data_IF_411064740138
#
_entry.id   IF_411064740138
#
_cell.length_a   1.000
_cell.length_b   1.000
_cell.length_c   1.000
_cell.angle_alpha   90.00
_cell.angle_beta   90.00
_cell.angle_gamma   90.00
#
_symmetry.space_group_name_H-M   'P 1'
#
loop_
_entity.id
_entity.type
_entity.pdbx_description
1 polymer ?
#
# COMPACT_ATOMS: atom_id res chain seq x y z
N UNK A 1 -1.56 -32.27 -24.79
CA UNK A 1 -1.13 -31.89 -24.57
C UNK A 1 -0.94 -30.27 -23.90
N UNK A 2 -1.66 -29.92 -23.14
CA UNK A 2 -2.50 -28.62 -22.89
C UNK A 2 -1.34 -27.36 -22.80
N UNK A 3 -0.77 -26.99 -23.32
CA UNK A 3 0.34 -25.35 -23.65
C UNK A 3 -0.29 -24.76 -22.06
N UNK A 4 0.23 -25.22 -20.98
CA UNK A 4 -0.38 -24.20 -19.76
C UNK A 4 0.18 -22.92 -20.28
N UNK A 5 -0.26 -21.36 -20.52
CA UNK A 5 -0.26 -20.52 -21.02
C UNK A 5 1.13 -20.06 -19.90
N UNK A 6 2.38 -19.88 -20.83
CA UNK A 6 3.81 -19.84 -19.81
C UNK A 6 3.63 -18.65 -19.09
N UNK A 7 3.08 -17.35 -19.86
CA UNK A 7 2.49 -15.98 -18.91
C UNK A 7 1.63 -16.32 -17.68
N UNK A 8 0.37 -17.46 -17.84
CA UNK A 8 -0.05 -17.61 -16.04
C UNK A 8 0.88 -18.55 -15.49
N UNK A 9 1.99 -18.75 -15.57
CA UNK A 9 2.93 -19.35 -14.65
C UNK A 9 3.81 -18.25 -13.92
N UNK A 10 3.85 -17.53 -14.33
CA UNK A 10 4.33 -15.95 -13.42
C UNK A 10 3.60 -15.14 -12.36
N UNK A 11 1.90 -15.55 -13.02
CA UNK A 11 1.36 -14.94 -11.89
C UNK A 11 0.46 -16.29 -11.07
N UNK A 12 1.44 -17.63 -10.98
CA UNK A 12 1.11 -18.67 -10.47
C UNK A 12 1.92 -18.15 -8.50
N UNK A 13 0.77 -19.09 -8.25
CA UNK A 13 1.14 -18.93 -6.58
C UNK A 13 2.47 -19.62 -6.36
N UNK A 14 3.48 -20.49 -6.96
CA UNK A 14 4.09 -21.34 -6.71
C UNK A 14 5.46 -20.18 -7.94
N UNK A 15 5.34 -19.55 -8.41
CA UNK A 15 6.08 -18.21 -8.29
C UNK A 15 6.17 -17.32 -7.83
N UNK A 16 4.75 -16.83 -7.74
CA UNK A 16 5.10 -15.05 -6.78
C UNK A 16 5.36 -15.45 -5.22
N UNK A 17 4.44 -16.55 -4.95
CA UNK A 17 5.04 -16.80 -3.23
C UNK A 17 6.14 -17.92 -3.29
N UNK A 18 7.35 -17.52 -3.95
CA UNK A 18 8.39 -18.48 -3.29
C UNK A 18 9.35 -17.98 -3.01
N UNK A 19 10.15 -17.99 -1.84
CA UNK A 19 10.86 -17.67 -1.18
C UNK A 19 12.07 -16.78 -1.74
N UNK A 20 12.50 -17.20 -3.60
CA UNK A 20 13.64 -16.70 -3.70
C UNK A 20 12.45 -15.53 -4.40
N UNK A 21 11.52 -14.98 -4.63
CA UNK A 21 10.66 -14.00 -5.47
C UNK A 21 10.58 -12.85 -4.51
N UNK A 22 10.13 -13.74 -2.94
CA UNK A 22 9.77 -12.52 -1.83
C UNK A 22 10.90 -12.07 -0.95
N UNK A 23 12.07 -12.70 -0.81
CA UNK A 23 13.30 -12.00 -0.57
C UNK A 23 13.42 -10.64 -1.19
N UNK A 24 13.82 -10.99 -2.68
CA UNK A 24 14.17 -9.52 -3.41
C UNK A 24 12.88 -8.12 -2.84
N UNK A 25 11.72 -9.35 -3.06
CA UNK A 25 10.53 -7.98 -2.87
C UNK A 25 10.79 -7.32 -1.19
N UNK A 26 10.88 -7.94 -0.51
CA UNK A 26 10.79 -7.90 0.78
C UNK A 26 12.52 -6.83 1.13
N UNK A 27 13.66 -6.94 0.47
CA UNK A 27 14.38 -6.31 0.66
C UNK A 27 14.02 -5.00 0.01
N UNK A 28 13.98 -4.85 -1.02
CA UNK A 28 13.65 -3.60 -2.12
C UNK A 28 12.50 -2.62 -1.20
N UNK A 29 11.60 -3.34 -1.17
CA UNK A 29 10.62 -2.58 0.19
C UNK A 29 10.99 -2.24 0.89
N UNK A 30 12.00 -3.11 2.17
CA UNK A 30 12.25 -2.37 3.26
C UNK A 30 13.47 -1.64 3.13
N UNK A 31 13.85 -1.77 1.71
CA UNK A 31 15.05 0.09 1.94
C UNK A 31 14.14 0.70 1.06
N UNK A 32 13.53 0.57 0.52
CA UNK A 32 12.59 1.84 -0.24
C UNK A 32 11.58 2.28 0.91
N UNK A 33 11.12 1.70 2.19
CA UNK A 33 10.67 2.21 3.40
C UNK A 33 11.87 3.14 4.06
N UNK A 34 12.98 2.38 4.48
CA UNK A 34 14.22 3.44 5.07
C UNK A 34 14.44 4.57 4.16
N UNK A 35 14.55 5.01 2.98
CA UNK A 35 14.62 5.32 2.22
C UNK A 35 14.00 6.78 2.41
N UNK A 36 12.37 6.20 1.96
CA UNK A 36 11.24 7.30 1.95
C UNK A 36 11.13 7.69 3.37
N UNK A 37 11.41 7.28 4.83
CA UNK A 37 11.70 8.32 6.26
C UNK A 37 12.47 8.95 6.34
N UNK A 38 14.12 8.79 5.68
CA UNK A 38 14.82 9.84 5.22
C UNK A 38 14.94 11.04 4.26
N UNK A 39 13.76 10.78 3.21
CA UNK A 39 13.17 11.40 2.68
C UNK A 39 11.82 12.60 3.22
N UNK A 40 11.22 11.99 4.17
CA UNK A 40 10.83 12.99 4.81
C UNK A 40 10.79 13.48 6.16
N UNK A 41 12.47 13.18 6.21
CA UNK A 41 13.45 13.85 7.47
C UNK A 41 12.88 15.51 7.88
N UNK A 42 13.24 16.44 6.85
CA UNK A 42 12.61 17.61 6.87
C UNK A 42 11.55 17.70 7.59
N UNK A 43 10.72 17.58 7.00
CA UNK A 43 8.84 17.72 6.83
C UNK A 43 8.72 17.09 8.37
N UNK A 44 9.14 15.66 8.71
CA UNK A 44 8.81 15.53 10.10
C UNK A 44 9.68 16.28 11.02
N UNK A 45 10.72 16.65 10.93
CA UNK A 45 11.14 18.06 11.99
C UNK A 45 10.27 19.20 12.10
N UNK A 46 10.16 19.60 10.67
CA UNK A 46 9.55 21.15 10.64
C UNK A 46 7.86 20.39 11.32
N UNK A 47 7.49 19.77 10.99
CA UNK A 47 5.83 19.36 11.42
C UNK A 47 6.05 18.94 13.51
N UNK A 48 6.72 18.61 13.83
CA UNK A 48 7.32 18.62 15.00
C UNK A 48 7.36 19.86 15.64
N UNK A 49 8.15 20.66 15.08
CA UNK A 49 8.33 21.90 15.68
C UNK A 49 7.53 23.22 15.72
N UNK A 50 6.91 22.67 14.81
CA UNK A 50 5.61 23.96 13.91
C UNK A 50 4.49 23.29 14.70
N UNK A 51 4.38 22.60 14.47
CA UNK A 51 2.29 21.82 14.60
C UNK A 51 2.71 20.45 16.00
N UNK A 52 1.16 20.42 16.29
CA UNK A 52 1.27 19.39 17.94
C UNK A 52 2.23 17.98 17.39
N UNK A 53 2.96 17.63 18.08
CA UNK A 53 3.58 16.33 17.58
C UNK A 53 3.39 14.85 17.20
N UNK A 54 1.59 14.93 17.29
CA UNK A 54 1.05 13.50 17.12
C UNK A 54 0.80 14.03 15.49
N UNK A 55 0.87 15.10 14.93
CA UNK A 55 0.70 15.33 13.57
C UNK A 55 1.70 14.30 12.35
N UNK A 56 2.72 14.25 13.18
CA UNK A 56 3.96 13.47 12.43
C UNK A 56 3.67 12.41 12.26
N UNK A 57 2.76 11.40 12.64
CA UNK A 57 2.09 10.07 12.07
C UNK A 57 1.28 10.07 11.13
N UNK A 58 1.13 11.36 10.38
CA UNK A 58 0.48 11.36 9.16
C UNK A 58 0.99 11.80 7.96
N UNK A 59 2.63 12.50 8.43
CA UNK A 59 3.06 13.32 7.50
C UNK A 59 4.26 12.05 6.62
N UNK A 60 5.00 11.09 6.82
CA UNK A 60 5.30 9.99 6.62
C UNK A 60 4.29 8.90 5.49
N UNK A 61 4.15 9.57 4.39
CA UNK A 61 2.71 8.96 3.28
C UNK A 61 3.47 7.47 2.96
N UNK A 62 4.16 7.54 1.67
CA UNK A 62 4.51 6.43 1.05
C UNK A 62 5.56 5.34 1.71
N UNK A 63 6.45 6.07 2.53
CA UNK A 63 7.34 5.26 3.43
C UNK A 63 6.17 4.52 4.50
N UNK A 64 4.84 4.86 5.20
CA UNK A 64 4.05 4.15 5.74
C UNK A 64 3.64 2.92 4.96
N UNK A 65 3.71 3.30 3.83
CA UNK A 65 2.26 2.57 3.22
C UNK A 65 3.17 1.24 2.66
N UNK A 66 4.61 1.64 1.87
CA UNK A 66 5.79 0.15 1.74
C UNK A 66 6.48 -0.23 2.85
N UNK A 67 6.31 0.08 4.28
CA UNK A 67 6.41 -0.38 5.55
C UNK A 67 5.39 -1.22 5.53
N UNK A 68 4.15 -1.20 5.62
CA UNK A 68 2.51 -2.05 5.54
C UNK A 68 2.75 -2.99 4.72
N UNK A 69 3.32 -2.70 3.56
CA UNK A 69 3.22 -3.89 2.41
C UNK A 69 4.16 -4.60 2.95
N UNK A 70 5.55 -4.45 3.36
CA UNK A 70 6.91 -4.84 3.80
C UNK A 70 6.45 -6.18 4.74
N UNK A 71 5.40 -5.59 5.88
CA UNK A 71 4.87 -6.54 6.96
C UNK A 71 3.67 -7.66 5.90
N UNK A 72 3.39 -7.23 5.26
CA UNK A 72 2.51 -8.14 4.16
C UNK A 72 3.38 -9.17 3.85
N UNK A 73 4.63 -8.46 3.35
CA UNK A 73 5.42 -9.72 2.90
C UNK A 73 5.70 -10.97 3.95
N UNK A 74 5.89 -10.10 5.16
CA UNK A 74 6.09 -11.09 6.28
C UNK A 74 5.28 -12.33 6.52
N UNK A 75 4.15 -12.09 6.50
CA UNK A 75 2.54 -13.06 6.44
C UNK A 75 2.93 -13.44 5.22
N UNK A 76 3.67 -13.58 4.22
CA UNK A 76 3.54 -14.43 3.18
C UNK A 76 4.53 -15.36 3.20
N UNK A 77 5.90 -14.94 3.65
CA UNK A 77 6.93 -15.88 3.98
C UNK A 77 6.00 -16.69 5.17
N UNK A 78 5.34 -16.24 6.16
CA UNK A 78 5.01 -17.45 7.43
C UNK A 78 4.02 -17.79 6.46
N UNK A 79 3.14 -17.67 5.52
CA UNK A 79 2.19 -18.46 5.10
C UNK A 79 2.35 -20.08 3.76
N UNK A 80 3.88 -19.69 3.92
CA UNK A 80 4.97 -20.79 2.84
C UNK A 80 5.29 -21.70 3.96
N UNK A 81 5.64 -21.41 5.24
CA UNK A 81 6.02 -22.01 6.01
C UNK A 81 4.82 -23.22 7.21
N UNK A 82 3.67 -22.53 6.88
CA UNK A 82 2.79 -23.55 7.29
C UNK A 82 2.49 -24.30 6.45
N UNK A 83 2.61 -24.18 5.08
CA UNK A 83 2.16 -25.52 3.92
C UNK A 83 3.27 -26.71 4.08
N UNK A 84 4.07 -26.10 4.56
CA UNK A 84 5.20 -27.27 4.78
C UNK A 84 5.39 -27.65 6.21
N UNK A 85 4.81 -27.50 7.05
CA UNK A 85 4.44 -28.45 8.66
C UNK A 85 2.49 -28.56 8.14
N UNK A 86 2.86 -29.57 7.95
CA UNK A 86 1.29 -30.45 7.34
C UNK A 86 0.66 -31.26 9.10
N UNK A 87 0.39 -29.70 9.21
CA UNK A 87 -0.72 -29.38 10.33
C UNK A 87 -2.23 -29.42 10.01
N UNK A 88 -2.97 -30.72 9.25
CA UNK A 88 -3.97 -30.35 9.39
C UNK A 88 -4.64 -30.53 10.57
N UNK A 89 -4.62 -29.35 11.30
CA UNK A 89 -5.69 -29.30 12.29
C UNK A 89 -7.16 -29.43 12.00
N UNK A 90 -7.75 -30.56 11.62
CA UNK A 90 -9.02 -30.83 11.60
C UNK A 90 -9.54 -30.81 13.23
N UNK A 91 -9.86 -28.97 13.16
CA UNK A 91 -10.83 -28.86 14.12
C UNK A 91 -12.12 -27.67 13.96
N UNK A 92 -13.63 -28.19 13.70
CA UNK A 92 -14.25 -27.08 13.72
C UNK A 92 -14.36 -26.09 14.44
N UNK A 93 -13.08 -25.06 14.66
CA UNK A 93 -13.23 -23.91 15.74
C UNK A 93 -13.96 -22.94 15.18
N UNK A 94 -14.92 -22.50 15.36
CA UNK A 94 -16.10 -21.53 15.29
C UNK A 94 -15.26 -20.36 15.65
N UNK A 95 -14.79 -19.37 14.81
CA UNK A 95 -14.05 -18.35 14.76
C UNK A 95 -14.22 -17.21 15.75
N UNK A 96 -13.72 -17.67 16.59
CA UNK A 96 -13.12 -16.30 17.56
C UNK A 96 -12.90 -15.43 17.01
N UNK A 97 -12.99 -14.53 17.03
CA UNK A 97 -11.97 -13.03 16.55
C UNK A 97 -10.52 -13.68 16.70
N UNK A 98 -10.08 -14.08 15.85
CA UNK A 98 -8.38 -14.37 16.49
C UNK A 98 -7.71 -13.47 15.67
N UNK A 99 -7.18 -12.47 17.27
CA UNK A 99 -6.46 -11.31 16.76
C UNK A 99 -5.24 -10.97 15.39
N UNK A 100 -4.21 -12.32 15.36
CA UNK A 100 -3.77 -12.51 14.29
C UNK A 100 -4.95 -12.06 12.74
N UNK A 101 -5.97 -12.80 12.76
CA UNK A 101 -6.64 -12.49 11.36
C UNK A 101 -7.15 -10.85 11.33
N UNK A 102 -7.26 -10.31 12.14
CA UNK A 102 -8.27 -8.62 12.22
C UNK A 102 -6.83 -7.75 12.23
N UNK A 103 -5.65 -8.62 12.63
CA UNK A 103 -4.33 -7.56 12.61
C UNK A 103 -4.17 -7.61 11.32
N UNK A 104 -3.75 -8.99 10.63
CA UNK A 104 -3.19 -9.16 9.24
C UNK A 104 -4.35 -8.54 8.22
N UNK A 105 -5.59 -8.19 8.69
CA UNK A 105 -6.67 -7.59 7.50
C UNK A 105 -6.34 -6.52 7.65
N UNK A 106 -6.00 -5.75 8.80
CA UNK A 106 -5.94 -4.35 8.78
C UNK A 106 -4.62 -4.05 7.61
N UNK A 107 -3.38 -4.83 8.28
CA UNK A 107 -1.95 -4.52 7.80
C UNK A 107 -2.13 -4.64 6.07
N UNK A 108 -3.02 -5.94 5.43
CA UNK A 108 -2.61 -6.25 4.52
C UNK A 108 -3.97 -5.01 3.48
N UNK A 109 -5.39 -4.68 4.18
CA UNK A 109 -5.74 -4.05 3.68
C UNK A 109 -5.07 -2.33 3.77
N UNK A 110 -4.48 -1.98 4.65
CA UNK A 110 -3.90 -0.63 4.99
C UNK A 110 -2.53 -0.90 3.84
N UNK A 111 -1.75 -1.79 3.38
CA UNK A 111 -0.90 -1.80 2.50
C UNK A 111 -1.63 -1.82 1.00
N UNK A 112 -2.72 -2.26 0.58
CA UNK A 112 -3.06 -2.29 -0.25
C UNK A 112 -3.94 -0.81 -0.90
N UNK A 113 -4.32 -0.22 0.25
CA UNK A 113 -5.37 0.97 -0.18
C UNK A 113 -3.93 2.16 0.18
N UNK A 114 -3.32 2.68 0.55
CA UNK A 114 -2.23 3.24 0.53
C UNK A 114 -0.88 3.23 -0.67
N UNK A 115 -0.26 1.97 -1.09
CA UNK A 115 0.49 2.01 -1.49
C UNK A 115 -0.45 2.06 -3.17
N UNK A 116 -1.49 1.74 -3.49
CA UNK A 116 -2.24 2.19 -4.46
C UNK A 116 -2.55 3.74 -4.29
N UNK A 117 -2.92 4.06 -3.65
CA UNK A 117 -3.01 5.83 -3.44
C UNK A 117 -1.79 6.14 -3.80
N UNK A 118 -1.08 6.34 -2.70
CA UNK A 118 0.19 7.13 -2.77
C UNK A 118 1.34 7.18 -4.08
N UNK A 119 1.03 5.61 -4.70
CA UNK A 119 1.94 4.92 -5.97
C UNK A 119 1.25 5.79 -7.28
N UNK A 120 -0.16 6.14 -7.24
CA UNK A 120 -0.47 7.05 -8.08
C UNK A 120 -0.49 8.39 -8.29
N UNK A 121 -0.30 8.72 -6.94
CA UNK A 121 -0.49 10.24 -6.56
C UNK A 121 0.42 10.59 -6.78
N UNK A 122 2.13 10.09 -6.49
CA UNK A 122 3.46 10.69 -6.36
C UNK A 122 3.51 10.66 -8.14
N UNK A 123 3.48 10.11 -8.77
CA UNK A 123 3.31 9.85 -10.38
C UNK A 123 2.95 11.04 -10.88
N UNK A 124 1.71 11.35 -10.75
CA UNK A 124 0.83 12.16 -10.93
C UNK A 124 0.92 13.88 -10.50
N UNK A 125 1.74 14.10 -9.50
CA UNK A 125 2.06 15.13 -9.23
C UNK A 125 3.57 15.80 -9.50
N UNK A 126 4.51 14.53 -10.13
CA UNK A 126 5.92 14.56 -10.80
C UNK A 126 5.43 15.25 -12.43
N UNK A 127 4.47 14.38 -13.14
CA UNK A 127 3.74 15.07 -14.39
C UNK A 127 3.05 16.82 -14.30
N UNK A 128 2.25 16.88 -13.24
CA UNK A 128 1.67 17.91 -12.89
C UNK A 128 2.92 19.12 -13.03
N UNK A 129 3.70 18.64 -12.38
CA UNK A 129 5.04 19.68 -12.19
C UNK A 129 5.55 20.21 -13.41
N UNK A 130 5.64 18.86 -14.04
CA UNK A 130 6.61 18.96 -15.79
C UNK A 130 5.78 19.43 -16.65
N UNK A 131 4.11 19.53 -16.54
CA UNK A 131 3.59 19.98 -17.58
C UNK A 131 3.90 21.54 -17.12
N UNK A 132 3.95 22.16 -15.59
CA UNK A 132 3.67 23.36 -15.32
C UNK A 132 5.41 24.24 -15.81
N UNK A 133 6.11 23.08 -16.07
CA UNK A 133 7.40 23.60 -16.81
C UNK A 133 8.19 23.25 -15.86
N UNK A 134 8.34 22.56 -14.89
CA UNK A 134 9.51 21.60 -13.82
C UNK A 134 10.61 20.60 -14.69
N UNK A 135 11.47 20.69 -14.95
CA UNK A 135 12.45 19.88 -15.88
C UNK A 135 12.28 18.71 -14.71
N UNK A 136 12.57 17.67 -15.77
CA UNK A 136 12.25 15.94 -15.01
C UNK A 136 14.20 15.75 -14.27
N UNK A 137 14.26 15.66 -13.19
CA UNK A 137 15.72 15.28 -12.83
C UNK A 137 15.74 13.61 -12.27
N UNK A 138 16.65 13.36 -12.05
CA UNK A 138 17.16 11.73 -11.80
C UNK A 138 15.64 11.10 -10.97
N UNK A 139 15.87 11.94 -9.70
CA UNK A 139 14.90 12.11 -8.64
C UNK A 139 13.34 11.69 -8.90
N UNK A 140 13.49 12.46 -9.97
CA UNK A 140 11.31 12.51 -10.37
C UNK A 140 11.62 11.20 -10.92
N UNK A 141 12.28 10.50 -12.00
CA UNK A 141 12.32 9.36 -12.51
C UNK A 141 12.07 8.14 -11.38
N UNK A 142 13.42 8.26 -10.64
CA UNK A 142 13.33 7.31 -9.45
C UNK A 142 11.99 7.09 -8.22
N UNK A 143 11.25 8.19 -8.34
CA UNK A 143 9.98 7.89 -7.44
C UNK A 143 8.75 7.71 -8.54
N UNK A 144 8.83 8.23 -9.52
CA UNK A 144 7.65 7.58 -10.61
C UNK A 144 7.93 6.00 -10.51
N UNK A 145 8.90 5.49 -11.06
CA UNK A 145 9.13 3.87 -11.39
C UNK A 145 9.02 3.52 -9.99
N UNK A 146 9.00 3.62 -8.93
CA UNK A 146 9.33 3.18 -7.41
C UNK A 146 8.10 3.59 -6.91
N UNK A 147 6.96 4.31 -6.99
CA UNK A 147 5.89 4.62 -6.79
C UNK A 147 5.13 3.80 -7.91
N UNK A 148 5.15 3.56 -8.97
CA UNK A 148 3.99 2.41 -10.22
C UNK A 148 4.34 1.50 -9.28
N UNK A 149 5.57 1.09 -9.38
CA UNK A 149 6.04 -0.40 -8.42
C UNK A 149 5.11 -0.82 -7.27
N UNK A 150 4.93 0.12 -6.34
CA UNK A 150 3.90 0.23 -5.18
C UNK A 150 3.22 -0.59 -5.33
N UNK A 151 2.09 0.67 -6.32
CA UNK A 151 0.84 0.29 -7.18
C UNK A 151 0.48 -1.15 -7.86
N UNK A 152 1.50 -1.51 -8.26
CA UNK A 152 1.92 -3.17 -9.18
C UNK A 152 2.17 -3.72 -8.29
N UNK A 153 2.79 -3.75 -7.31
CA UNK A 153 2.96 -4.74 -6.48
C UNK A 153 1.69 -4.91 -5.81
N UNK A 154 0.75 -4.49 -4.95
CA UNK A 154 -0.06 -4.58 -4.11
C UNK A 154 -1.51 -4.90 -5.18
N UNK A 155 -1.23 -5.11 -6.29
CA UNK A 155 -2.56 -5.80 -7.17
C UNK A 155 -1.44 -7.03 -7.79
N UNK A 156 -0.61 -7.35 -7.72
CA UNK A 156 -0.18 -8.45 -8.58
C UNK A 156 -0.17 -9.62 -6.69
N UNK A 157 -0.17 -9.01 -5.41
CA UNK A 157 -0.46 -10.19 -4.30
C UNK A 157 -1.65 -9.77 -4.03
N UNK A 158 -2.46 -9.21 -4.38
CA UNK A 158 -3.80 -8.90 -3.67
C UNK A 158 -4.78 -10.25 -3.91
N UNK A 159 -4.45 -10.94 -4.40
CA UNK A 159 -4.77 -12.59 -4.40
C UNK A 159 -4.49 -13.63 -2.76
N UNK A 160 -3.34 -12.70 -2.67
CA UNK A 160 -2.83 -13.46 -1.21
C UNK A 160 -2.93 -12.78 -0.07
N UNK A 161 -3.39 -11.44 -0.35
CA UNK A 161 -3.54 -11.05 1.02
C UNK A 161 -5.11 -10.95 1.74
N UNK A 162 -5.16 -10.77 2.73
CA UNK A 162 -6.28 -11.41 4.05
C UNK A 162 -7.15 -10.21 4.16
N UNK A 163 -7.43 -9.46 3.04
CA UNK A 163 -8.89 -8.32 3.60
C UNK A 163 -9.55 -8.64 4.53
N UNK A 164 -10.34 -8.04 5.65
CA UNK A 164 -11.36 -8.37 6.20
C UNK A 164 -12.42 -6.63 6.43
N UNK A 165 -13.55 -6.91 6.37
CA UNK A 165 -14.44 -5.61 6.44
C UNK A 165 -13.50 -4.36 7.97
N UNK A 166 -13.63 -5.29 8.62
CA UNK A 166 -12.54 -4.45 10.52
C UNK A 166 -12.05 -3.63 9.59
N UNK A 167 -10.54 -4.52 8.54
CA UNK A 167 -9.03 -3.82 8.32
C UNK A 167 -9.57 -2.64 7.42
N UNK A 168 -10.38 -3.32 6.38
CA UNK A 168 -10.57 -2.43 5.40
C UNK A 168 -11.32 -0.82 6.18
N UNK A 169 -12.08 -0.87 7.04
CA UNK A 169 -13.18 -0.19 7.92
C UNK A 169 -11.63 0.82 8.55
N UNK A 170 -10.67 0.14 9.16
CA UNK A 170 -9.54 0.91 9.59
C UNK A 170 -8.57 1.56 9.26
N UNK A 171 -8.08 0.81 8.60
CA UNK A 171 -7.23 1.17 7.21
C UNK A 171 -7.79 2.42 6.29
N UNK A 172 -9.10 2.67 5.29
CA UNK A 172 -9.73 3.23 4.90
C UNK A 172 -10.24 4.58 5.63
N UNK A 173 -10.77 4.42 7.22
CA UNK A 173 -10.87 5.61 8.21
C UNK A 173 -9.90 6.40 8.07
N UNK A 174 -8.16 5.54 8.36
CA UNK A 174 -7.03 6.15 8.24
C UNK A 174 -6.53 6.85 6.97
N UNK A 175 -6.73 6.64 6.40
CA UNK A 175 -6.65 7.00 5.04
C UNK A 175 -7.43 8.47 4.36
N UNK A 176 -8.80 8.19 4.86
CA UNK A 176 -9.28 9.34 4.89
C UNK A 176 -8.82 10.55 6.12
N UNK A 177 -8.72 10.21 7.24
CA UNK A 177 -8.43 11.29 8.03
C UNK A 177 -6.75 11.71 7.60
N UNK A 178 -5.67 10.74 7.39
CA UNK A 178 -4.86 11.82 6.63
C UNK A 178 -5.18 12.25 5.68
N UNK A 179 -6.20 12.24 4.58
CA UNK A 179 -6.28 13.45 3.66
C UNK A 179 -6.83 14.72 4.17
N UNK A 180 -7.88 14.33 5.37
CA UNK A 180 -8.52 16.03 5.89
C UNK A 180 -6.85 16.20 6.63
N UNK A 181 -6.27 15.31 7.42
CA UNK A 181 -4.90 16.12 8.26
C UNK A 181 -3.97 16.86 6.88
N UNK A 182 -3.60 16.50 5.56
CA UNK A 182 -3.33 17.40 4.44
C UNK A 182 -3.20 18.24 4.20
N UNK A 183 -4.89 18.20 3.72
CA UNK A 183 -5.04 19.49 3.39
C UNK A 183 -5.72 20.48 4.02
N UNK A 184 -6.49 20.21 5.33
CA UNK A 184 -6.63 20.66 6.53
C UNK A 184 -5.91 21.46 7.46
N UNK A 185 -5.20 20.91 7.74
CA UNK A 185 -3.78 21.71 8.03
C UNK A 185 -2.53 22.02 7.57
N UNK A 186 -2.90 21.27 6.55
CA UNK A 186 -1.32 21.55 5.36
C UNK A 186 0.15 21.13 5.58
N UNK A 187 -0.36 19.62 5.89
CA UNK A 187 0.67 18.43 6.23
C UNK A 187 1.49 17.80 5.09
N UNK A 188 0.52 18.22 4.24
CA UNK A 188 0.45 17.49 2.73
C UNK A 188 1.94 17.16 2.04
N UNK A 189 2.39 16.21 1.48
CA UNK A 189 3.70 15.50 0.90
C UNK A 189 4.46 16.79 0.25
N UNK A 190 5.88 17.21 0.75
CA UNK A 190 6.29 18.33 -0.07
C UNK A 190 5.93 18.55 -1.34
N UNK A 191 4.92 19.38 -1.74
CA UNK A 191 4.60 19.94 -3.34
C UNK A 191 5.27 20.87 -3.58
N UNK A 192 5.53 21.35 -5.25
CA UNK A 192 6.03 21.85 -5.79
C UNK A 192 5.35 22.97 -6.05
N UNK A 193 5.50 24.34 -5.32
CA UNK A 193 5.04 25.87 -5.40
C UNK A 193 4.38 26.06 -6.17
N UNK A 194 4.74 25.98 -7.85
CA UNK A 194 3.57 25.47 -8.96
C UNK A 194 2.55 25.01 -9.11
N UNK A 195 2.82 24.27 -8.08
CA UNK A 195 1.03 23.36 -7.73
C UNK A 195 0.16 23.96 -6.93
N UNK A 196 0.86 24.59 -6.16
CA UNK A 196 -0.12 25.57 -4.55
C UNK A 196 -1.49 26.01 -5.44
N UNK A 197 -1.49 26.73 -6.28
CA UNK A 197 -2.70 27.45 -6.87
C UNK A 197 -4.14 26.24 -7.43
N UNK A 198 -3.75 24.95 -7.01
CA UNK A 198 -4.24 23.74 -7.68
C UNK A 198 -4.46 22.90 -6.57
N UNK A 199 -4.13 23.58 -5.16
CA UNK A 199 -4.49 22.79 -4.40
C UNK A 199 -5.46 22.37 -3.63
N UNK A 200 -6.39 22.71 -4.29
CA UNK A 200 -8.34 21.76 -3.98
C UNK A 200 -8.45 21.05 -5.11
N UNK A 201 -7.90 21.19 -6.33
CA UNK A 201 -7.55 19.85 -7.10
C UNK A 201 -7.29 18.96 -7.26
N UNK A 202 -5.81 19.04 -6.10
CA UNK A 202 -5.12 17.89 -5.73
C UNK A 202 -5.56 17.47 -4.63
N UNK A 203 -6.26 17.72 -3.37
CA UNK A 203 -7.07 18.07 -2.63
C UNK A 203 -8.44 16.54 -2.89
N UNK A 204 -9.26 17.25 -3.65
CA UNK A 204 -10.34 16.60 -4.65
C UNK A 204 -9.40 15.26 -4.86
N UNK A 205 -8.82 15.25 -5.62
CA UNK A 205 -7.80 14.18 -6.43
C UNK A 205 -7.30 13.04 -5.68
N UNK A 206 -6.81 13.53 -4.31
CA UNK A 206 -6.10 12.59 -3.48
C UNK A 206 -7.74 11.96 -2.65
N UNK A 207 -8.37 12.32 -2.54
CA UNK A 207 -9.64 12.42 -1.46
C UNK A 207 -10.25 10.82 -2.71
N UNK A 208 -10.45 11.01 -3.88
CA UNK A 208 -10.83 10.36 -4.98
C UNK A 208 -9.91 8.91 -5.19
N UNK A 209 -8.73 9.07 -5.09
CA UNK A 209 -7.59 7.83 -5.04
C UNK A 209 -8.10 6.65 -3.63
N UNK A 210 -8.37 7.77 -2.00
CA UNK A 210 -8.24 6.81 -0.95
C UNK A 210 -9.86 5.68 -1.44
N UNK A 211 -11.06 7.03 -1.76
CA UNK A 211 -12.14 5.99 -1.84
C UNK A 211 -12.14 5.31 -3.35
N UNK A 212 -11.58 5.23 -4.35
CA UNK A 212 -11.40 4.08 -5.53
C UNK A 212 -10.64 2.61 -4.57
N UNK A 213 -9.36 3.60 -3.76
CA UNK A 213 -8.33 2.45 -3.02
C UNK A 213 -9.26 1.45 -2.05
N UNK A 214 -9.90 1.76 -1.40
CA UNK A 214 -10.81 1.04 -0.65
C UNK A 214 -12.26 0.30 -1.32
N UNK A 215 -12.77 0.73 -2.60
CA UNK A 215 -13.45 0.78 -3.25
C UNK A 215 -12.89 -1.07 -3.95
N UNK A 216 -11.84 -0.57 -4.14
CA UNK A 216 -10.80 -1.42 -4.97
C UNK A 216 -10.68 -2.86 -3.54
N UNK A 217 -10.35 -2.60 -2.49
CA UNK A 217 -10.15 -3.57 -1.05
C UNK A 217 -11.42 -4.36 -1.22
N UNK A 218 -12.57 -3.69 -1.37
CA UNK A 218 -14.12 -4.14 -0.95
C UNK A 218 -13.73 -5.40 -2.29
N UNK A 219 -13.88 -4.65 -3.13
CA UNK A 219 -13.94 -5.49 -5.00
C UNK A 219 -13.21 -6.85 -4.66
N UNK A 220 -11.99 -6.52 -4.24
CA UNK A 220 -10.98 -7.79 -3.66
C UNK A 220 -11.25 -8.95 -2.59
N UNK A 221 -11.81 -8.30 -1.70
CA UNK A 221 -12.53 -9.00 -0.66
C UNK A 221 -13.90 -9.74 -0.86
N UNK A 222 -15.15 -9.19 -1.90
CA UNK A 222 -16.46 -9.50 -2.17
C UNK A 222 -15.82 -10.82 -3.36
N UNK A 223 -15.02 -10.53 -3.96
CA UNK A 223 -14.28 -11.88 -5.33
C UNK A 223 -13.73 -13.08 -3.83
N UNK A 224 -13.12 -12.42 -3.51
CA UNK A 224 -12.60 -13.94 -2.13
C UNK A 224 -13.71 -14.76 -1.86
N UNK A 225 -14.48 -13.72 -1.04
CA UNK A 225 -15.96 -14.47 -0.43
C UNK A 225 -16.69 -15.52 -1.73
N UNK A 226 -16.84 -14.51 -2.72
CA UNK A 226 -17.69 -15.28 -3.65
C UNK A 226 -16.79 -16.66 -4.40
N UNK A 227 -15.95 -16.87 -4.61
CA UNK A 227 -15.05 -17.97 -5.02
C UNK A 227 -14.88 -19.24 -3.71
N UNK A 228 -15.14 -18.77 -2.33
CA UNK A 228 -15.50 -19.75 -0.69
C UNK A 228 -16.94 -19.80 -0.94
N UNK A 229 -17.72 -19.34 -1.65
CA UNK A 229 -19.61 -19.96 -1.45
C UNK A 229 -19.76 -21.09 -2.27
N UNK A 230 -18.81 -20.75 -3.82
CA UNK A 230 -19.58 -21.82 -4.83
C UNK A 230 -18.40 -23.21 -5.17
N UNK A 231 -17.39 -23.21 -4.32
CA UNK A 231 -16.63 -24.83 -3.66
C UNK A 231 -17.67 -25.28 -3.12
#
# INVERSE_FOLDING_TARGET
METKNRISFFFSHSFLCNRNVLWPLFVCNMLGTIYGFEWYRYQLIETIHTQPAWFAIFVPDSPTASLFFTISVCFLFWDQNKGKTGKQTGSEDIPLISRHSVLRGFVDAFAFITSYKYGIWAVAMIWAGNWKGLPLVWQDWMLMVSHLAMTMEVFIYAKWMKFTWTGILLAGSWTLLNDYMDYHYGIFPSLFVLLHPYLSIIQWFTVALSITGIGLAVFVLFKAKKHQRGM
#
